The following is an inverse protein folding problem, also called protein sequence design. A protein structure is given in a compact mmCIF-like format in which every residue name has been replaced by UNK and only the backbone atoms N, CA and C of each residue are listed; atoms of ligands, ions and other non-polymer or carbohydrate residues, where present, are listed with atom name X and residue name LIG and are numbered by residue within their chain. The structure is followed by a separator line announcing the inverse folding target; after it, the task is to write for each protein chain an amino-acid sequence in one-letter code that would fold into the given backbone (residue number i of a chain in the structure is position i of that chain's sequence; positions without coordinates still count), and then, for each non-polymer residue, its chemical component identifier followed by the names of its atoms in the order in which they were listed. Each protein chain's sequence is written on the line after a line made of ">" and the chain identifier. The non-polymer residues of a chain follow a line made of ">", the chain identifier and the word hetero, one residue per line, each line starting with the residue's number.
data_IF_932449547875
#
_entry.id   IF_932449547875
#
_cell.length_a   1.000
_cell.length_b   1.000
_cell.length_c   1.000
_cell.angle_alpha   90.00
_cell.angle_beta   90.00
_cell.angle_gamma   90.00
#
_symmetry.space_group_name_H-M   'P 1'
#
loop_
_entity.id
_entity.type
_entity.pdbx_description
1 polymer ?
#
# COMPACT_ATOMS: atom_id res chain seq x y z
N UNK A 1 -71.01 5.79 16.65
CA UNK A 1 -70.11 4.91 16.38
C UNK A 1 -69.34 5.75 15.35
N UNK A 2 -68.12 6.38 15.32
CA UNK A 2 -67.34 7.14 14.39
C UNK A 2 -66.52 8.28 14.78
N UNK A 3 -65.80 7.77 16.28
CA UNK A 3 -64.74 8.45 16.94
C UNK A 3 -63.34 7.63 17.05
N UNK A 4 -62.85 6.63 16.52
CA UNK A 4 -62.09 5.50 17.25
C UNK A 4 -60.95 5.39 15.86
N UNK A 5 -60.59 6.30 14.78
CA UNK A 5 -60.05 5.81 13.76
C UNK A 5 -58.83 7.19 13.34
N UNK A 6 -58.70 7.84 14.64
CA UNK A 6 -57.34 9.02 14.51
C UNK A 6 -57.06 9.32 15.48
N UNK A 7 -55.87 8.11 15.86
CA UNK A 7 -55.20 8.39 16.89
C UNK A 7 -53.80 7.83 16.62
N UNK A 8 -53.45 6.66 15.63
CA UNK A 8 -52.32 5.72 16.02
C UNK A 8 -51.73 5.97 14.43
N UNK A 9 -51.20 7.52 14.42
CA UNK A 9 -50.41 7.92 13.12
C UNK A 9 -49.06 8.60 13.55
N UNK A 10 -48.87 8.65 14.30
CA UNK A 10 -47.98 9.75 15.07
C UNK A 10 -46.62 8.79 15.82
N UNK A 11 -46.40 7.71 15.71
CA UNK A 11 -45.12 7.14 16.45
C UNK A 11 -44.37 6.26 15.32
N UNK A 12 -43.77 6.48 14.32
CA UNK A 12 -42.97 5.87 13.21
C UNK A 12 -42.33 6.50 12.29
N UNK A 13 -41.91 7.87 12.93
CA UNK A 13 -41.16 8.98 11.73
C UNK A 13 -40.14 9.52 13.06
N UNK A 14 -39.39 8.40 13.68
CA UNK A 14 -38.02 9.24 14.14
C UNK A 14 -37.08 7.83 14.64
N UNK A 15 -36.82 7.32 13.54
CA UNK A 15 -35.43 6.14 13.59
C UNK A 15 -34.93 5.80 12.45
N UNK A 16 -34.96 6.80 10.95
CA UNK A 16 -33.86 6.36 10.39
C UNK A 16 -32.46 7.57 11.02
N UNK A 17 -32.12 7.60 11.82
CA UNK A 17 -30.81 7.64 12.07
C UNK A 17 -29.71 6.80 10.98
N UNK A 18 -29.66 8.15 9.92
CA UNK A 18 -28.77 7.83 8.67
C UNK A 18 -27.44 8.23 9.59
N UNK A 19 -27.46 7.39 10.00
CA UNK A 19 -25.63 6.64 10.15
C UNK A 19 -25.05 7.95 8.94
N UNK A 20 -24.70 9.43 8.91
CA UNK A 20 -23.62 9.63 7.86
C UNK A 20 -22.38 9.19 8.02
N UNK A 21 -22.17 8.24 7.55
CA UNK A 21 -20.53 7.78 7.52
C UNK A 21 -20.08 8.86 7.50
N UNK A 22 -19.17 9.16 8.59
CA UNK A 22 -18.46 10.19 8.51
C UNK A 22 -17.59 10.26 7.68
N UNK A 23 -17.58 10.98 6.25
CA UNK A 23 -16.35 10.71 5.61
C UNK A 23 -15.40 11.08 6.79
N UNK A 24 -14.15 10.29 6.32
CA UNK A 24 -12.94 9.77 6.55
C UNK A 24 -12.24 11.70 5.97
N UNK A 25 -12.02 12.45 6.58
CA UNK A 25 -10.76 13.48 6.65
C UNK A 25 -9.64 13.14 6.57
N UNK A 26 -8.67 12.16 7.08
CA UNK A 26 -7.67 12.24 7.05
C UNK A 26 -7.33 10.85 7.44
N UNK A 27 -6.12 10.62 7.66
CA UNK A 27 -5.63 9.24 7.64
C UNK A 27 -3.88 8.94 8.75
N UNK A 28 -4.13 8.43 9.41
CA UNK A 28 -2.90 7.57 10.12
C UNK A 28 -1.82 6.98 9.70
N UNK A 29 -0.99 8.09 8.87
CA UNK A 29 0.22 7.44 7.49
C UNK A 29 1.40 6.89 9.18
N UNK A 30 1.44 7.03 10.13
CA UNK A 30 2.38 6.27 10.57
C UNK A 30 1.60 6.46 12.25
N UNK A 31 2.11 5.37 13.01
CA UNK A 31 1.67 5.34 14.56
C UNK A 31 2.98 4.20 15.04
N UNK A 32 3.45 4.91 16.09
CA UNK A 32 4.66 4.22 16.85
C UNK A 32 4.77 4.49 18.25
N UNK A 33 4.74 3.46 19.63
CA UNK A 33 4.86 3.39 20.75
C UNK A 33 2.91 3.67 21.38
N UNK A 34 2.65 4.05 22.31
CA UNK A 34 1.25 4.32 22.82
C UNK A 34 0.65 5.26 22.52
N UNK A 35 -0.18 5.09 21.32
CA UNK A 35 -1.12 5.73 20.83
C UNK A 35 -2.47 4.93 20.54
N UNK A 36 -3.38 5.96 21.15
CA UNK A 36 -4.86 5.46 20.98
C UNK A 36 -5.92 6.56 19.97
N UNK A 37 -6.61 6.26 19.58
CA UNK A 37 -7.70 7.21 18.79
C UNK A 37 -9.08 6.60 19.54
N UNK A 38 -9.78 7.73 19.98
CA UNK A 38 -10.87 7.74 20.93
C UNK A 38 -11.07 6.10 22.17
N UNK A 39 -12.20 5.45 21.65
CA UNK A 39 -11.94 3.93 22.43
C UNK A 39 -10.88 3.05 22.03
N UNK A 40 -10.37 3.09 20.77
CA UNK A 40 -9.61 2.17 20.03
C UNK A 40 -7.94 2.40 20.62
N UNK A 41 -7.56 1.87 21.78
CA UNK A 41 -6.15 1.96 21.86
C UNK A 41 -4.90 1.44 21.18
N UNK A 42 -5.26 0.82 20.28
CA UNK A 42 -4.21 0.30 18.82
C UNK A 42 -4.67 0.72 17.27
N UNK A 43 -4.93 1.62 17.05
CA UNK A 43 -5.21 2.17 15.46
C UNK A 43 -4.24 1.47 14.90
N UNK A 44 -4.90 0.96 13.55
CA UNK A 44 -3.54 0.81 12.67
C UNK A 44 -3.30 1.64 11.70
N UNK A 45 -2.30 1.78 11.49
CA UNK A 45 -1.61 2.22 10.09
C UNK A 45 -3.00 2.45 9.18
N UNK A 46 -2.99 3.61 8.16
CA UNK A 46 -3.97 3.74 7.28
C UNK A 46 -5.89 3.89 7.90
N UNK A 47 -5.60 3.64 9.36
CA UNK A 47 -6.93 3.94 9.69
C UNK A 47 -7.34 5.59 9.50
N UNK A 48 -8.68 5.58 8.86
CA UNK A 48 -9.02 6.66 8.94
C UNK A 48 -9.72 7.15 10.48
N UNK A 49 -9.73 8.96 10.05
CA UNK A 49 -9.52 9.84 10.95
C UNK A 49 -10.90 10.64 10.96
N UNK A 50 -11.76 11.40 11.59
CA UNK A 50 -12.93 12.06 11.48
C UNK A 50 -13.04 13.27 12.08
N UNK A 51 -14.09 14.50 11.91
CA UNK A 51 -13.86 15.62 12.80
C UNK A 51 -14.31 14.89 14.25
N UNK A 52 -13.31 16.13 15.01
CA UNK A 52 -13.34 15.61 16.32
C UNK A 52 -13.04 14.42 17.11
N UNK A 53 -12.33 13.68 16.54
CA UNK A 53 -12.11 12.48 16.88
C UNK A 53 -10.30 13.03 17.90
N UNK A 54 -10.20 12.26 18.76
CA UNK A 54 -9.33 12.26 20.04
C UNK A 54 -8.15 11.81 19.60
N UNK A 55 -6.62 12.06 19.46
CA UNK A 55 -5.69 11.11 19.10
C UNK A 55 -4.75 11.22 21.13
N UNK A 56 -5.06 10.33 21.45
CA UNK A 56 -3.79 9.96 22.84
C UNK A 56 -2.36 9.62 22.75
N UNK A 57 -1.55 10.43 22.81
CA UNK A 57 -0.10 9.63 22.68
C UNK A 57 0.16 9.37 24.06
N UNK A 58 1.11 8.42 24.50
CA UNK A 58 1.99 8.35 25.17
C UNK A 58 3.37 8.81 25.19
N UNK A 59 3.69 8.44 26.41
CA UNK A 59 5.56 8.91 26.21
C UNK A 59 6.15 8.30 25.47
N UNK A 60 6.87 8.87 25.03
CA UNK A 60 8.11 8.78 23.57
C UNK A 60 7.22 8.09 22.22
N UNK A 61 5.88 8.40 22.17
CA UNK A 61 4.60 7.70 21.41
C UNK A 61 4.58 8.84 20.14
N UNK A 62 4.42 8.23 18.99
CA UNK A 62 4.52 8.87 17.90
C UNK A 62 3.76 9.04 17.08
N UNK A 63 3.04 9.76 16.14
CA UNK A 63 2.00 9.26 15.08
C UNK A 63 2.18 10.63 13.89
N UNK A 64 1.73 10.11 12.55
CA UNK A 64 2.02 11.23 11.84
C UNK A 64 -0.01 10.75 10.85
N UNK A 65 -0.70 11.92 10.20
CA UNK A 65 -1.45 12.22 9.93
C UNK A 65 -1.57 13.12 8.73
N UNK A 66 -2.21 12.35 7.79
CA UNK A 66 -2.20 13.46 6.62
C UNK A 66 -3.77 13.13 6.58
N UNK A 67 -4.01 14.98 5.95
CA UNK A 67 -5.22 15.26 6.06
C UNK A 67 -5.75 14.80 3.99
N UNK A 68 -6.94 14.18 3.95
CA UNK A 68 -7.31 13.76 2.52
C UNK A 68 -7.66 14.97 1.58
N UNK A 69 -8.19 16.32 1.76
CA UNK A 69 -8.45 17.24 1.40
C UNK A 69 -7.31 18.37 0.99
N UNK A 70 -6.35 18.56 2.11
CA UNK A 70 -5.21 19.43 1.53
C UNK A 70 -3.80 18.79 1.65
N UNK A 71 -3.63 17.68 2.03
CA UNK A 71 -1.83 16.49 1.72
C UNK A 71 -1.01 17.30 2.70
N UNK A 72 -1.79 17.97 4.03
CA UNK A 72 -0.77 18.31 4.92
C UNK A 72 -0.38 17.07 6.04
N UNK A 73 0.22 16.66 6.23
CA UNK A 73 1.17 15.68 7.25
C UNK A 73 0.96 16.71 8.51
N UNK A 74 0.73 16.00 9.76
CA UNK A 74 0.82 16.45 11.24
C UNK A 74 1.52 15.43 11.64
N UNK A 75 3.26 16.03 12.71
CA UNK A 75 3.78 14.79 12.98
C UNK A 75 3.33 15.17 14.09
N UNK A 76 3.02 14.12 15.00
CA UNK A 76 2.49 14.44 16.63
C UNK A 76 3.60 13.32 17.68
N UNK A 77 3.66 14.39 18.62
CA UNK A 77 5.16 13.42 19.85
C UNK A 77 4.22 13.70 21.19
N UNK A 78 4.03 12.71 21.95
CA UNK A 78 4.04 12.30 23.22
C UNK A 78 4.56 12.35 23.87
N UNK A 79 4.26 13.15 25.17
CA UNK A 79 2.84 12.44 26.36
C UNK A 79 2.03 14.14 25.30
N UNK A 80 0.53 13.77 24.95
CA UNK A 80 0.16 14.50 24.43
C UNK A 80 -1.18 14.45 23.69
N UNK A 81 -2.20 14.97 23.72
CA UNK A 81 -3.82 14.83 23.32
C UNK A 81 -3.82 15.97 22.01
N UNK A 82 -4.64 15.50 21.28
CA UNK A 82 -4.64 16.03 20.08
C UNK A 82 -5.99 15.86 19.84
N UNK A 83 -6.71 16.87 18.65
CA UNK A 83 -8.15 16.64 18.38
C UNK A 83 -7.78 16.89 16.70
N UNK A 84 -8.77 15.87 15.81
CA UNK A 84 -8.92 16.40 14.41
C UNK A 84 -9.65 17.26 14.31
N UNK A 85 -9.26 18.53 13.58
CA UNK A 85 -10.54 19.28 13.02
C UNK A 85 -10.60 18.80 11.49
N UNK A 86 -11.31 20.00 10.67
CA UNK A 86 -11.66 19.84 9.31
C UNK A 86 -10.33 19.62 8.38
N UNK A 87 -9.37 20.48 8.42
CA UNK A 87 -8.26 20.88 7.70
C UNK A 87 -7.03 20.82 8.98
N UNK A 88 -6.50 20.65 10.14
CA UNK A 88 -5.80 20.43 11.15
C UNK A 88 -6.12 19.83 12.03
N UNK A 89 -4.69 19.72 12.97
CA UNK A 89 -4.72 19.11 13.76
C UNK A 89 -4.24 20.08 15.00
N UNK A 90 -5.21 19.87 16.29
CA UNK A 90 -4.48 21.05 17.51
C UNK A 90 -4.64 20.24 18.16
N UNK A 91 -3.04 20.56 19.11
CA UNK A 91 -2.72 19.77 20.77
C UNK A 91 -4.06 20.66 21.37
N UNK A 92 -4.97 19.85 22.16
CA UNK A 92 -5.35 19.76 23.57
C UNK A 92 -4.70 20.16 24.85
N UNK A 93 -3.31 19.13 24.80
CA UNK A 93 -2.27 19.21 25.83
C UNK A 93 -0.94 18.83 24.93
N UNK A 94 0.11 19.15 25.81
CA UNK A 94 1.23 18.54 25.35
C UNK A 94 1.97 19.77 24.29
N UNK A 95 2.72 19.45 23.34
CA UNK A 95 3.44 19.96 22.62
C UNK A 95 2.48 19.99 21.22
N UNK A 96 3.16 21.42 20.40
CA UNK A 96 2.00 21.40 19.57
C UNK A 96 2.44 20.32 18.04
N UNK A 97 1.39 19.93 17.48
CA UNK A 97 1.52 19.31 16.54
C UNK A 97 2.58 19.90 15.11
N UNK A 98 3.39 19.40 14.68
CA UNK A 98 4.66 20.04 13.61
C UNK A 98 3.86 19.32 11.92
N UNK A 99 3.99 20.82 11.67
CA UNK A 99 2.92 20.76 10.35
C UNK A 99 4.53 19.99 9.24
N UNK A 100 3.98 19.25 8.42
CA UNK A 100 5.06 18.31 7.27
C UNK A 100 4.68 19.03 6.03
N UNK A 101 5.15 19.13 4.78
CA UNK A 101 4.33 19.45 3.67
C UNK A 101 4.34 17.75 3.00
N UNK A 102 3.82 17.05 2.55
CA UNK A 102 4.33 16.20 1.56
C UNK A 102 3.86 16.93 0.49
N UNK A 103 5.15 16.54 -1.17
CA UNK A 103 4.88 17.03 -2.13
C UNK A 103 4.28 16.50 -2.80
N UNK A 104 3.48 15.55 -2.75
CA UNK A 104 2.75 14.73 -3.13
C UNK A 104 1.38 13.78 -2.12
N UNK A 105 0.04 13.54 -2.40
CA UNK A 105 -0.80 12.44 -2.40
C UNK A 105 -1.36 11.48 -2.89
N UNK A 106 -1.31 10.42 -2.37
CA UNK A 106 -2.38 9.09 -2.96
C UNK A 106 -3.74 9.74 -3.21
N UNK A 107 -4.43 8.57 -4.17
CA UNK A 107 -6.03 9.04 -4.40
C UNK A 107 -6.67 8.49 -2.96
N UNK A 108 -7.95 8.80 -2.77
CA UNK A 108 -8.81 8.77 -1.56
C UNK A 108 -8.99 7.02 -1.99
N UNK A 109 -8.96 6.69 -3.12
CA UNK A 109 -10.10 5.33 -3.53
C UNK A 109 -9.13 4.53 -3.10
N UNK A 110 -7.79 4.96 -3.54
CA UNK A 110 -6.86 3.59 -2.70
C UNK A 110 -6.25 3.86 -1.39
N UNK A 111 -6.38 4.61 -0.77
CA UNK A 111 -6.50 4.98 0.80
C UNK A 111 -7.17 3.74 1.36
N UNK A 112 -8.69 3.70 1.16
CA UNK A 112 -10.08 3.62 1.58
C UNK A 112 -9.72 2.03 0.98
N UNK A 113 -9.29 1.47 0.04
CA UNK A 113 -9.19 -0.04 -0.29
C UNK A 113 -8.24 -0.53 0.31
N UNK A 114 -6.98 -0.18 0.58
CA UNK A 114 -6.06 -0.59 1.35
C UNK A 114 -6.43 -0.38 2.91
N UNK A 115 -7.11 0.93 3.49
CA UNK A 115 -7.12 0.46 4.82
C UNK A 115 -8.17 -0.83 4.86
N UNK A 116 -9.05 -0.71 4.25
CA UNK A 116 -10.33 -1.83 4.46
C UNK A 116 -9.69 -3.00 4.45
N UNK A 117 -8.61 -3.59 3.43
CA UNK A 117 -8.07 -4.92 2.99
C UNK A 117 -7.15 -4.97 4.27
N UNK A 118 -6.28 -3.77 4.68
CA UNK A 118 -5.49 -4.05 6.02
C UNK A 118 -6.23 -5.00 7.21
N UNK A 119 -7.39 -3.89 7.43
CA UNK A 119 -8.43 -3.73 8.66
C UNK A 119 -8.86 -5.55 8.52
N UNK A 120 -9.48 -6.23 7.45
CA UNK A 120 -9.69 -7.67 7.14
C UNK A 120 -8.69 -8.44 7.58
N UNK A 121 -7.67 -8.48 6.72
CA UNK A 121 -6.41 -9.30 7.01
C UNK A 121 -5.85 -9.17 8.20
N UNK A 122 -6.08 -8.47 9.22
CA UNK A 122 -5.65 -8.48 10.85
C UNK A 122 -6.68 -9.55 11.29
N UNK A 123 -7.93 -9.87 10.94
CA UNK A 123 -8.76 -10.69 11.54
C UNK A 123 -8.75 -12.19 11.05
N UNK A 124 -7.25 -12.65 10.33
CA UNK A 124 -7.37 -14.13 9.86
C UNK A 124 -5.97 -14.97 10.03
N UNK A 125 -5.16 -14.52 11.46
CA UNK A 125 -3.69 -14.73 11.40
C UNK A 125 -4.20 -16.12 12.40
N UNK A 126 -4.23 -17.02 12.20
CA UNK A 126 -3.81 -17.99 12.54
C UNK A 126 -2.82 -19.25 11.61
N UNK A 127 -1.50 -19.97 11.57
CA UNK A 127 -0.74 -20.71 10.78
C UNK A 127 0.32 -19.92 10.36
N UNK A 128 1.37 -19.77 10.92
CA UNK A 128 2.97 -19.51 9.52
C UNK A 128 2.61 -20.60 8.66
N UNK A 129 2.78 -20.35 7.71
CA UNK A 129 3.08 -20.56 6.05
C UNK A 129 4.60 -22.16 6.04
N UNK A 130 4.30 -23.62 5.83
CA UNK A 130 5.90 -23.99 6.14
C UNK A 130 6.27 -23.38 5.41
N UNK A 131 7.74 -23.73 5.81
CA UNK A 131 9.08 -23.74 5.38
C UNK A 131 9.30 -24.50 3.58
N UNK A 132 8.33 -24.09 2.97
CA UNK A 132 8.72 -24.97 1.36
C UNK A 132 9.97 -24.87 1.23
N UNK A 133 10.99 -25.47 0.63
CA UNK A 133 12.06 -25.08 -0.47
C UNK A 133 11.74 -24.45 -1.47
N UNK A 134 12.64 -23.91 -1.99
CA UNK A 134 12.31 -22.67 -3.59
C UNK A 134 12.09 -24.24 -4.55
N UNK A 135 11.38 -24.19 -4.74
CA UNK A 135 10.78 -24.75 -6.42
C UNK A 135 10.60 -23.84 -7.31
N UNK A 136 11.38 -24.37 -8.30
CA UNK A 136 11.50 -23.68 -9.29
C UNK A 136 10.57 -22.65 -9.66
N UNK A 137 10.34 -21.27 -10.49
CA UNK A 137 9.03 -20.34 -10.33
C UNK A 137 9.41 -19.21 -10.75
N UNK A 138 9.02 -18.28 -11.17
CA UNK A 138 9.18 -16.97 -11.74
C UNK A 138 8.83 -15.62 -10.72
N UNK A 139 9.74 -15.06 -10.50
CA UNK A 139 9.44 -14.52 -8.91
C UNK A 139 8.88 -12.53 -9.95
N UNK A 140 9.61 -12.09 -10.86
CA UNK A 140 9.28 -11.23 -11.07
C UNK A 140 9.62 -10.87 -12.75
N UNK A 141 9.14 -10.12 -13.70
CA UNK A 141 7.44 -10.05 -13.57
C UNK A 141 6.93 -11.08 -13.27
N UNK A 142 5.82 -11.45 -12.56
CA UNK A 142 4.94 -12.50 -12.89
C UNK A 142 3.85 -12.38 -13.49
N UNK A 143 3.03 -11.18 -13.68
CA UNK A 143 1.51 -10.80 -14.05
C UNK A 143 1.51 -9.12 -13.58
N UNK A 144 0.80 -8.80 -14.49
CA UNK A 144 0.04 -7.64 -14.16
C UNK A 144 0.79 -6.20 -14.78
N UNK A 145 0.68 -4.70 -14.08
CA UNK A 145 1.75 -4.40 -14.67
C UNK A 145 3.01 -3.69 -14.23
N UNK A 146 3.57 -3.47 -14.48
CA UNK A 146 5.12 -2.48 -14.41
C UNK A 146 5.67 -1.44 -14.35
N UNK A 147 5.96 -0.71 -13.24
CA UNK A 147 6.17 0.55 -12.83
C UNK A 147 7.74 0.65 -14.11
N UNK A 148 8.45 -0.26 -14.73
CA UNK A 148 10.04 0.02 -14.62
C UNK A 148 9.96 -0.71 -16.71
N UNK A 149 10.86 0.70 -17.20
CA UNK A 149 10.94 0.43 -18.78
C UNK A 149 12.11 -0.73 -19.01
N UNK A 150 12.42 -1.15 -17.89
CA UNK A 150 13.71 -2.16 -17.74
C UNK A 150 13.69 -2.96 -16.26
N UNK A 151 13.28 -3.88 -16.52
CA UNK A 151 13.15 -4.62 -15.41
C UNK A 151 14.05 -5.80 -15.36
N UNK A 152 14.27 -5.73 -14.18
CA UNK A 152 15.15 -6.71 -13.82
C UNK A 152 14.35 -8.21 -13.97
N UNK A 153 14.11 -9.14 -14.43
CA UNK A 153 13.57 -10.71 -14.59
C UNK A 153 13.95 -11.01 -13.60
N UNK A 154 13.47 -11.77 -12.38
CA UNK A 154 14.12 -12.56 -10.87
C UNK A 154 13.35 -14.02 -11.45
N UNK A 155 13.94 -15.35 -11.39
CA UNK A 155 13.59 -16.00 -10.56
C UNK A 155 14.21 -17.02 -10.03
N UNK A 156 13.19 -18.10 -9.15
CA UNK A 156 14.04 -19.19 -8.41
C UNK A 156 13.86 -20.54 -9.20
N UNK A 157 15.62 -20.48 -8.98
CA UNK A 157 16.17 -22.03 -9.48
C UNK A 157 16.54 -22.85 -8.46
N UNK A 158 16.86 -23.96 -8.32
CA UNK A 158 17.22 -25.24 -7.45
C UNK A 158 18.81 -25.17 -7.26
N UNK A 159 19.32 -25.15 -8.79
CA UNK A 159 20.70 -24.85 -9.17
C UNK A 159 20.95 -23.35 -9.36
N UNK A 160 21.08 -22.69 -8.76
CA UNK A 160 21.44 -20.88 -9.15
C UNK A 160 23.22 -20.71 -10.30
N UNK A 161 23.64 -22.10 -10.20
CA UNK A 161 24.48 -21.70 -10.87
C UNK A 161 24.71 -22.26 -12.32
N UNK A 162 23.53 -22.87 -12.78
CA UNK A 162 23.14 -23.14 -14.26
C UNK A 162 22.81 -22.04 -14.62
N UNK A 163 23.26 -22.86 -16.30
CA UNK A 163 22.72 -21.79 -17.58
C UNK A 163 21.41 -22.06 -17.30
N UNK A 164 20.94 -20.44 -17.57
CA UNK A 164 19.38 -20.32 -18.09
C UNK A 164 19.60 -19.57 -19.37
N UNK A 165 18.37 -19.67 -20.20
CA UNK A 165 18.04 -19.50 -21.43
C UNK A 165 16.50 -18.30 -21.23
N UNK A 166 17.06 -17.40 -21.57
CA UNK A 166 16.25 -16.10 -20.89
C UNK A 166 15.56 -15.69 -22.65
N UNK A 167 14.01 -15.49 -23.36
CA UNK A 167 13.24 -14.85 -23.66
C UNK A 167 12.43 -14.14 -23.46
N UNK A 168 12.38 -12.51 -24.10
CA UNK A 168 11.45 -11.70 -23.86
C UNK A 168 10.85 -11.87 -25.43
N UNK A 169 9.47 -11.52 -25.28
CA UNK A 169 8.83 -11.46 -26.71
C UNK A 169 7.40 -10.23 -26.22
N UNK A 170 8.18 -9.04 -27.12
CA UNK A 170 6.71 -8.38 -27.20
C UNK A 170 5.50 -8.61 -28.44
N UNK A 171 4.59 -7.75 -28.35
CA UNK A 171 3.43 -7.94 -29.22
C UNK A 171 3.60 -7.77 -31.08
N UNK A 172 4.71 -7.22 -31.25
CA UNK A 172 5.37 -7.38 -32.69
C UNK A 172 6.68 -7.89 -32.84
N UNK A 173 7.39 -7.86 -32.08
CA UNK A 173 8.91 -8.99 -32.48
C UNK A 173 9.49 -9.30 -31.12
N UNK A 174 10.08 -10.11 -31.07
CA UNK A 174 11.55 -10.47 -29.78
C UNK A 174 12.08 -9.27 -29.35
N UNK A 175 12.27 -8.82 -28.24
CA UNK A 175 12.80 -8.27 -27.36
C UNK A 175 14.28 -8.49 -27.19
N UNK A 176 14.23 -10.22 -26.39
CA UNK A 176 15.66 -10.50 -25.53
C UNK A 176 16.03 -11.87 -26.18
N UNK A 177 17.20 -12.48 -26.45
CA UNK A 177 17.12 -13.66 -26.55
C UNK A 177 18.64 -13.48 -25.53
N UNK A 178 18.26 -14.50 -24.77
CA UNK A 178 20.01 -14.56 -23.53
C UNK A 178 20.18 -15.66 -23.38
N UNK A 179 21.26 -16.00 -22.96
CA UNK A 179 21.89 -16.68 -22.14
C UNK A 179 22.59 -15.95 -20.94
N UNK A 180 21.99 -16.30 -19.30
CA UNK A 180 22.70 -16.02 -18.24
C UNK A 180 22.76 -16.92 -17.19
N UNK A 181 23.77 -16.96 -15.86
CA UNK A 181 23.60 -17.42 -14.63
C UNK A 181 23.03 -16.93 -13.77
N UNK A 182 22.85 -17.37 -12.13
CA UNK A 182 22.17 -16.91 -11.39
C UNK A 182 20.07 -16.54 -11.36
N UNK A 183 19.69 -15.79 -10.86
CA UNK A 183 18.77 -15.92 -10.21
C UNK A 183 18.27 -14.54 -10.86
N UNK A 184 19.01 -13.49 -11.43
CA UNK A 184 18.23 -12.73 -11.76
C UNK A 184 19.12 -11.91 -13.30
N UNK A 185 18.36 -11.20 -14.30
CA UNK A 185 18.80 -10.82 -15.20
C UNK A 185 18.15 -9.04 -15.90
N UNK A 186 19.28 -8.07 -15.79
CA UNK A 186 18.17 -6.61 -15.85
C UNK A 186 18.06 -6.81 -17.63
N UNK A 187 17.39 -6.57 -18.03
CA UNK A 187 16.70 -6.12 -19.77
C UNK A 187 17.61 -5.30 -20.13
N UNK A 188 18.62 -5.29 -21.18
CA UNK A 188 19.41 -3.79 -21.34
C UNK A 188 19.27 -3.05 -22.23
N UNK A 189 17.91 -3.50 -23.08
CA UNK A 189 17.06 -2.49 -23.69
C UNK A 189 15.62 -2.12 -23.06
N UNK A 190 15.20 -1.09 -23.15
CA UNK A 190 14.19 -0.23 -22.68
C UNK A 190 12.52 -0.55 -23.42
N UNK A 191 12.51 -1.09 -22.68
CA UNK A 191 10.91 -1.55 -23.29
C UNK A 191 10.25 -0.54 -23.72
N UNK A 192 8.98 -0.57 -24.82
CA UNK A 192 8.11 0.59 -25.19
C UNK A 192 6.98 0.38 -23.82
N UNK A 193 6.49 2.15 -23.48
CA UNK A 193 5.65 1.83 -22.79
C UNK A 193 4.13 1.23 -23.27
N UNK A 194 3.14 1.15 -22.30
CA UNK A 194 1.98 0.79 -22.68
C UNK A 194 1.98 -0.29 -23.29
N UNK A 195 2.81 -1.55 -22.70
CA UNK A 195 3.36 -2.55 -24.26
C UNK A 195 3.15 -4.11 -23.57
N UNK A 196 2.59 -5.10 -23.86
CA UNK A 196 2.31 -5.90 -23.31
C UNK A 196 3.94 -6.81 -23.66
N UNK A 197 4.41 -7.91 -22.78
CA UNK A 197 5.58 -8.81 -22.92
C UNK A 197 4.97 -10.29 -22.61
N UNK A 198 5.62 -10.99 -23.29
CA UNK A 198 6.06 -12.66 -22.89
C UNK A 198 7.04 -12.61 -22.58
N UNK A 199 7.53 -13.30 -21.21
CA UNK A 199 9.01 -13.46 -20.97
C UNK A 199 9.04 -15.26 -20.37
N UNK A 200 9.98 -16.15 -20.90
CA UNK A 200 10.32 -17.15 -20.28
C UNK A 200 11.71 -17.66 -19.92
N UNK A 201 11.69 -18.55 -18.97
CA UNK A 201 12.94 -18.84 -18.61
C UNK A 201 13.62 -20.51 -18.57
N UNK A 202 14.25 -20.65 -19.10
CA UNK A 202 14.45 -22.53 -19.18
C UNK A 202 15.85 -22.79 -18.87
N UNK A 203 16.02 -24.06 -18.51
CA UNK A 203 17.57 -24.60 -17.86
C UNK A 203 17.40 -25.99 -19.52
N UNK A 204 18.68 -26.77 -19.29
CA UNK A 204 18.74 -27.49 -19.85
C UNK A 204 17.80 -28.95 -19.43
N UNK A 205 17.38 -28.87 -18.26
CA UNK A 205 16.05 -29.69 -17.66
C UNK A 205 15.19 -29.15 -18.33
N UNK A 206 14.49 -28.52 -18.34
CA UNK A 206 13.45 -28.08 -18.92
C UNK A 206 12.84 -26.14 -18.87
N UNK A 207 11.62 -25.90 -18.91
CA UNK A 207 11.29 -24.37 -18.60
C UNK A 207 11.19 -24.32 -17.19
N UNK A 208 11.73 -23.26 -16.55
CA UNK A 208 11.76 -22.73 -15.08
C UNK A 208 10.17 -21.85 -15.20
N UNK A 209 9.62 -21.68 -15.81
CA UNK A 209 8.68 -20.83 -15.69
C UNK A 209 8.46 -19.69 -17.15
N UNK A 210 7.51 -19.32 -17.28
CA UNK A 210 6.61 -18.40 -18.26
C UNK A 210 5.91 -17.06 -17.81
N UNK A 211 5.79 -16.13 -17.83
CA UNK A 211 5.08 -14.78 -17.40
C UNK A 211 4.91 -14.31 -18.50
N UNK A 212 3.52 -13.45 -18.35
CA UNK A 212 3.10 -12.22 -19.10
C UNK A 212 3.03 -10.79 -18.41
N UNK A 213 3.44 -9.68 -18.71
CA UNK A 213 3.38 -8.55 -18.07
C UNK A 213 2.87 -7.13 -19.22
N UNK A 214 2.70 -6.36 -18.44
CA UNK A 214 2.31 -4.99 -19.31
C UNK A 214 2.98 -3.41 -18.53
N UNK A 215 3.80 -3.09 -19.93
CA UNK A 215 4.38 -1.78 -19.18
C UNK A 215 3.45 -0.66 -18.77
N UNK A 216 3.61 -0.03 -18.15
CA UNK A 216 3.04 1.08 -17.98
C UNK A 216 3.16 2.24 -18.76
N UNK A 217 1.68 3.24 -19.18
CA UNK A 217 2.06 4.06 -19.75
C UNK A 217 3.30 5.67 -19.24
N UNK A 218 3.71 5.78 -20.38
CA UNK A 218 4.89 6.60 -20.17
C UNK A 218 4.27 7.53 -19.31
N UNK A 219 3.18 8.42 -18.99
CA UNK A 219 2.91 9.46 -18.05
C UNK A 219 2.82 8.42 -16.61
N UNK A 220 2.69 7.46 -16.82
CA UNK A 220 2.18 7.10 -15.76
C UNK A 220 3.34 6.37 -14.98
N UNK A 221 4.83 5.83 -15.89
CA UNK A 221 6.12 5.88 -14.93
C UNK A 221 6.96 6.91 -14.99
N UNK A 222 6.55 8.02 -15.96
CA UNK A 222 7.24 9.37 -15.34
C UNK A 222 6.65 9.68 -13.96
N UNK A 223 5.37 9.51 -13.76
CA UNK A 223 4.41 9.83 -12.47
C UNK A 223 5.34 9.28 -11.41
N UNK A 224 5.99 7.93 -11.66
CA UNK A 224 6.36 6.90 -10.23
C UNK A 224 8.00 7.43 -10.34
N UNK A 225 8.42 7.57 -11.05
CA UNK A 225 9.80 8.53 -11.15
C UNK A 225 9.90 9.62 -10.26
N UNK A 226 9.09 10.61 -10.65
CA UNK A 226 9.38 12.10 -10.05
C UNK A 226 9.03 11.91 -8.62
N UNK A 227 8.22 10.77 -8.06
CA UNK A 227 7.54 10.57 -6.76
C UNK A 227 8.49 9.51 -6.06
N UNK A 228 9.45 8.96 -6.81
CA UNK A 228 10.49 7.51 -6.00
C UNK A 228 10.71 8.68 -4.87
N UNK A 229 10.40 7.77 -3.78
CA UNK A 229 11.53 8.71 -2.30
C UNK A 229 12.69 8.34 -2.13
N UNK A 230 13.68 8.47 -1.94
CA UNK A 230 15.32 8.09 -1.74
C UNK A 230 15.10 6.72 -0.31
N UNK A 231 15.80 6.29 -0.25
CA UNK A 231 16.00 5.29 0.83
C UNK A 231 16.07 5.70 2.36
N UNK A 232 16.77 6.66 2.39
CA UNK A 232 16.42 7.64 3.91
C UNK A 232 14.83 8.46 3.68
N UNK A 233 14.02 8.57 2.94
CA UNK A 233 12.90 8.90 2.88
C UNK A 233 12.62 8.89 4.26
N UNK A 234 11.50 9.79 4.94
CA UNK A 234 10.36 9.16 5.66
C UNK A 234 9.54 7.92 5.55
N UNK A 235 9.04 6.98 6.60
CA UNK A 235 8.24 6.34 6.54
C UNK A 235 7.19 6.38 5.53
N UNK A 236 6.48 8.01 6.32
CA UNK A 236 5.11 8.31 4.98
C UNK A 236 5.25 8.58 4.17
N UNK A 237 6.29 8.88 3.31
CA UNK A 237 6.65 9.13 2.11
C UNK A 237 6.72 7.55 1.23
N UNK A 238 7.77 6.84 1.71
CA UNK A 238 7.90 5.21 1.49
C UNK A 238 6.10 4.66 1.43
N UNK A 239 5.27 4.86 2.67
CA UNK A 239 4.18 4.53 2.32
C UNK A 239 3.57 4.66 1.32
N UNK A 240 3.42 6.28 1.15
CA UNK A 240 2.51 6.85 -0.11
C UNK A 240 2.85 6.46 -1.58
N UNK A 241 4.23 5.96 -1.31
CA UNK A 241 4.98 5.61 -2.33
C UNK A 241 4.08 4.17 -2.64
N UNK A 242 3.97 3.01 -2.06
CA UNK A 242 3.48 1.95 -2.02
C UNK A 242 2.36 1.77 -2.31
N UNK A 243 1.18 2.62 -2.00
CA UNK A 243 -0.20 3.48 -2.33
C UNK A 243 -0.47 3.48 -4.08
N UNK A 244 0.94 4.34 -3.96
CA UNK A 244 0.79 4.92 -5.90
C UNK A 244 1.19 4.06 -6.94
N UNK A 245 2.05 2.78 -5.85
CA UNK A 245 2.15 2.10 -7.36
C UNK A 245 1.12 1.23 -7.20
N UNK A 246 0.24 0.48 -6.00
CA UNK A 246 -1.26 -0.14 -6.30
C UNK A 246 -2.42 1.30 -6.98
N UNK A 247 -1.83 2.05 -6.93
CA UNK A 247 -2.81 2.86 -7.38
C UNK A 247 -2.67 2.82 -9.23
N UNK A 248 -1.76 2.56 -9.91
CA UNK A 248 -1.03 2.26 -11.08
C UNK A 248 -1.27 1.00 -11.34
N UNK A 249 -1.77 0.12 -10.73
CA UNK A 249 -1.54 -1.10 -10.76
C UNK A 249 -0.14 -2.15 -11.08
N UNK A 250 0.45 -1.22 -10.42
CA UNK A 250 2.08 -2.21 -10.40
C UNK A 250 2.12 -2.76 -9.02
N UNK A 251 1.50 -4.14 -8.84
CA UNK A 251 1.20 -4.72 -7.71
C UNK A 251 2.40 -5.47 -7.46
N UNK A 252 3.40 -5.99 -8.29
CA UNK A 252 4.15 -6.67 -7.82
C UNK A 252 4.99 -5.47 -6.73
N UNK A 253 5.63 -4.94 -7.43
CA UNK A 253 6.66 -3.32 -7.44
C UNK A 253 6.05 -3.27 -5.87
N UNK A 254 4.20 -2.96 -5.58
CA UNK A 254 3.68 -2.37 -4.90
C UNK A 254 4.02 -3.07 -3.51
N UNK A 255 4.22 -4.89 -3.74
CA UNK A 255 4.41 -5.65 -2.48
C UNK A 255 5.78 -5.83 -2.13
N UNK A 256 6.63 -5.71 -2.88
CA UNK A 256 8.10 -5.10 -2.68
C UNK A 256 8.49 -4.12 -2.08
N UNK A 257 7.56 -2.99 -2.03
CA UNK A 257 7.36 -2.04 -1.37
C UNK A 257 6.70 -2.13 0.49
N UNK A 258 5.82 -2.75 0.53
CA UNK A 258 5.16 -3.25 1.59
C UNK A 258 5.83 -4.10 2.34
N UNK A 259 6.43 -5.33 1.27
CA UNK A 259 7.65 -6.30 2.06
C UNK A 259 8.58 -5.12 2.78
N UNK A 260 9.27 -4.16 2.46
CA UNK A 260 10.15 -3.70 3.35
C UNK A 260 9.83 -2.66 4.32
N UNK A 261 8.42 -1.83 4.06
CA UNK A 261 7.92 -1.61 4.78
C UNK A 261 7.24 -2.04 6.40
N UNK A 262 6.70 -3.27 5.97
CA UNK A 262 6.58 -4.25 7.11
C UNK A 262 8.04 -4.87 7.46
N UNK A 263 9.42 -5.25 7.08
CA UNK A 263 10.30 -5.16 7.65
C UNK A 263 11.33 -4.48 8.60
N UNK A 264 10.93 -2.88 8.10
CA UNK A 264 11.22 -1.64 9.33
C UNK A 264 10.21 -1.80 10.25
N UNK A 265 8.82 -1.86 10.31
CA UNK A 265 8.06 -1.64 10.71
C UNK A 265 7.16 -3.23 11.49
N UNK A 266 8.04 -3.71 12.08
CA UNK A 266 7.50 -5.25 12.90
C UNK A 266 6.49 -5.10 13.32
N UNK A 267 6.46 -3.84 14.31
CA UNK A 267 5.21 -3.70 15.29
C UNK A 267 3.61 -3.56 14.69
N UNK A 268 3.94 -2.75 13.35
CA UNK A 268 2.38 -2.67 12.49
C UNK A 268 2.10 -4.07 11.75
N UNK A 269 2.11 -4.97 12.13
CA UNK A 269 1.47 -5.93 11.81
C UNK A 269 0.98 -6.45 10.61
N UNK A 270 -0.34 -4.89 10.10
CA UNK A 270 -0.91 -5.02 9.06
C UNK A 270 0.13 -4.69 7.43
N UNK A 271 0.93 -4.12 7.97
CA UNK A 271 1.71 -3.67 6.56
C UNK A 271 2.65 -5.71 6.01
N UNK A 272 2.68 -6.38 6.79
CA UNK A 272 2.74 -7.94 6.47
C UNK A 272 1.64 -8.39 5.59
N UNK A 273 0.41 -7.84 5.78
CA UNK A 273 -0.37 -8.20 5.09
C UNK A 273 -0.61 -7.67 3.30
N UNK A 274 -0.14 -5.98 3.69
CA UNK A 274 -0.36 -5.71 1.97
C UNK A 274 1.08 -5.96 1.45
N UNK A 275 1.80 -6.78 2.21
CA UNK A 275 3.05 -7.20 1.11
C UNK A 275 2.70 -8.88 0.82
N UNK A 276 1.32 -9.00 0.69
CA UNK A 276 1.74 -10.73 0.20
C UNK A 276 0.30 -10.34 -0.46
#
# INVERSE_FOLDING_TARGET
>A
MRTIQRVILLIAAFAASAALASEGIAFLTNVKGEVAVDANTRPAVLAELTRGQKIILGKDAHAAVMFIATGKEYVLRGPADYVVKDTEISASSGVPPVTRNTEWRASNKVLVQVAQTSAASVRMRSIPPPKVEPAARLIYPTAGNIATLQPTLKWASPDPQAEVSLSVVGVEKPVLNAKAQGNAYKVPAKLKPDAEYTWVVSTASGEVGSGKFHTLPSEAVQRIEKRRPSDKADFSDRLLFALLLQEMGATQEAREAWAKLAQERTDLPELGALAR
#
